data_IF_507058589754
#
_entry.id   IF_507058589754
#
_cell.length_a   1.000
_cell.length_b   1.000
_cell.length_c   1.000
_cell.angle_alpha   90.00
_cell.angle_beta   90.00
_cell.angle_gamma   90.00
#
_symmetry.space_group_name_H-M   'P 1'
#
loop_
_entity.id
_entity.type
_entity.pdbx_description
1 polymer ?
#
# COMPACT_ATOMS: atom_id res chain seq x y z
N UNK A 1 54.39 -17.47 29.88
CA UNK A 1 55.59 -18.55 29.16
C UNK A 1 54.05 -19.45 28.72
N UNK A 2 55.12 -20.04 27.38
CA UNK A 2 54.28 -21.12 26.43
C UNK A 2 53.23 -20.51 25.47
N UNK A 3 53.82 -20.09 24.11
CA UNK A 3 54.39 -20.89 22.70
C UNK A 3 52.96 -21.27 22.27
N UNK A 4 52.58 -20.41 21.43
CA UNK A 4 52.91 -20.66 19.63
C UNK A 4 52.65 -22.10 19.49
N UNK A 5 51.80 -22.52 18.44
CA UNK A 5 51.53 -23.46 17.82
C UNK A 5 50.75 -23.03 15.82
N UNK A 6 51.05 -22.75 14.97
CA UNK A 6 50.90 -22.04 13.87
C UNK A 6 50.77 -23.50 13.00
N UNK A 7 49.33 -23.83 12.33
CA UNK A 7 49.48 -25.47 11.06
C UNK A 7 48.64 -24.29 10.52
N UNK A 8 49.04 -24.30 9.46
CA UNK A 8 49.24 -23.86 7.93
C UNK A 8 48.46 -24.81 7.02
N UNK A 9 47.41 -25.39 6.75
CA UNK A 9 47.16 -26.25 5.87
C UNK A 9 46.92 -25.59 4.31
N UNK A 10 47.65 -25.51 3.24
CA UNK A 10 47.57 -24.69 1.93
C UNK A 10 47.40 -26.64 1.19
N UNK A 11 46.02 -26.05 0.88
CA UNK A 11 45.62 -27.40 -0.04
C UNK A 11 45.17 -26.64 -1.53
N UNK A 12 46.35 -26.74 -2.55
CA UNK A 12 46.04 -26.48 -4.17
C UNK A 12 45.19 -27.32 -4.50
N UNK A 13 44.53 -27.20 -5.52
CA UNK A 13 43.31 -27.78 -6.25
C UNK A 13 43.59 -27.41 -7.54
N UNK A 14 43.93 -28.04 -8.38
CA UNK A 14 44.61 -27.70 -9.72
C UNK A 14 43.36 -27.85 -10.77
N UNK A 15 43.09 -27.00 -11.98
CA UNK A 15 42.27 -26.67 -12.96
C UNK A 15 42.08 -28.25 -13.81
N UNK A 16 40.67 -28.63 -13.84
CA UNK A 16 40.39 -29.34 -14.89
C UNK A 16 39.64 -28.46 -16.16
N UNK A 17 39.97 -28.12 -17.46
CA UNK A 17 39.40 -27.79 -18.63
C UNK A 17 38.78 -29.47 -18.51
N UNK A 18 37.55 -29.35 -19.25
CA UNK A 18 37.13 -29.90 -20.14
C UNK A 18 35.84 -29.45 -20.86
N UNK A 19 36.22 -29.38 -22.04
CA UNK A 19 35.74 -28.64 -23.55
C UNK A 19 34.93 -29.69 -24.04
N UNK A 20 33.34 -29.43 -23.96
CA UNK A 20 32.58 -29.99 -24.53
C UNK A 20 31.85 -29.35 -26.00
N UNK A 21 31.59 -29.51 -27.00
CA UNK A 21 31.42 -29.36 -28.32
C UNK A 21 30.01 -28.62 -28.56
N UNK A 22 29.69 -27.55 -28.99
CA UNK A 22 28.66 -27.44 -30.05
C UNK A 22 27.61 -28.13 -30.87
N UNK A 23 26.79 -28.61 -30.40
CA UNK A 23 25.70 -29.69 -31.66
C UNK A 23 24.18 -28.06 -31.58
N UNK A 24 24.80 -27.92 -33.18
CA UNK A 24 23.50 -26.98 -33.66
C UNK A 24 23.09 -27.89 -34.18
N UNK A 25 21.67 -28.34 -33.77
CA UNK A 25 20.00 -28.40 -34.90
C UNK A 25 19.63 -27.58 -34.83
N UNK A 26 19.30 -27.85 -36.29
CA UNK A 26 18.77 -26.40 -37.31
C UNK A 26 17.55 -27.36 -36.91
N UNK A 27 16.21 -26.89 -36.61
CA UNK A 27 14.85 -27.25 -36.73
C UNK A 27 13.91 -27.07 -37.64
N UNK A 28 13.65 -27.34 -38.58
CA UNK A 28 13.13 -26.67 -39.43
C UNK A 28 11.15 -26.35 -39.35
N UNK A 29 10.99 -24.94 -39.89
CA UNK A 29 8.95 -24.97 -39.79
C UNK A 29 8.64 -25.49 -40.56
N UNK A 30 7.34 -26.01 -39.85
CA UNK A 30 6.52 -26.88 -41.06
C UNK A 30 5.36 -25.36 -41.57
N UNK A 31 5.09 -25.25 -43.03
CA UNK A 31 4.32 -24.05 -43.25
C UNK A 31 3.39 -24.85 -43.70
N UNK A 32 2.50 -24.57 -42.69
CA UNK A 32 0.84 -24.55 -43.66
C UNK A 32 0.09 -23.92 -44.33
N UNK A 33 -0.45 -23.57 -45.44
CA UNK A 33 -1.22 -22.75 -46.76
C UNK A 33 -2.31 -22.89 -45.66
N UNK A 34 -2.60 -21.68 -45.65
CA UNK A 34 -4.26 -21.25 -46.28
C UNK A 34 -5.24 -21.69 -46.99
N UNK A 35 -6.89 -22.29 -46.71
CA UNK A 35 -7.15 -22.04 -48.01
C UNK A 35 -8.78 -21.86 -47.80
N UNK A 36 -9.67 -20.59 -48.19
CA UNK A 36 -10.63 -20.11 -48.05
C UNK A 36 -11.71 -21.02 -48.13
N UNK A 37 -12.51 -20.74 -46.88
CA UNK A 37 -14.50 -21.68 -47.01
C UNK A 37 -15.41 -20.10 -47.49
N UNK A 38 -16.06 -20.18 -48.17
CA UNK A 38 -16.85 -19.81 -49.07
C UNK A 38 -18.39 -18.98 -47.86
N UNK A 39 -18.24 -17.88 -48.46
CA UNK A 39 -19.49 -17.11 -47.96
C UNK A 39 -20.89 -17.59 -48.36
N UNK A 40 -22.29 -18.33 -47.39
CA UNK A 40 -23.36 -18.15 -48.23
C UNK A 40 -24.63 -17.14 -46.97
N UNK A 41 -24.85 -15.83 -47.91
CA UNK A 41 -25.68 -14.80 -47.87
C UNK A 41 -27.14 -16.13 -47.50
N UNK A 42 -28.05 -15.55 -47.03
CA UNK A 42 -29.35 -15.31 -47.39
C UNK A 42 -30.22 -14.18 -46.82
N UNK A 43 -30.62 -13.40 -47.98
CA UNK A 43 -31.79 -12.46 -47.52
C UNK A 43 -33.15 -12.94 -47.02
N UNK A 44 -33.66 -12.36 -46.04
CA UNK A 44 -35.20 -12.03 -45.99
C UNK A 44 -35.59 -10.87 -45.06
N UNK A 45 -36.59 -9.86 -45.75
CA UNK A 45 -36.92 -8.91 -44.91
C UNK A 45 -38.37 -9.25 -44.98
N UNK A 46 -39.73 -8.94 -44.87
CA UNK A 46 -39.98 -7.48 -44.26
C UNK A 46 -40.83 -7.12 -42.80
N UNK A 47 -40.50 -5.64 -42.18
CA UNK A 47 -41.33 -4.54 -41.59
C UNK A 47 -42.08 -4.96 -41.17
N UNK A 48 -42.60 -4.39 -40.15
CA UNK A 48 -44.00 -3.68 -39.38
C UNK A 48 -43.48 -2.84 -37.92
N UNK A 49 -43.37 -1.54 -37.92
CA UNK A 49 -43.96 -0.52 -37.23
C UNK A 49 -44.16 -0.95 -36.08
N UNK A 50 -43.80 -0.33 -34.70
CA UNK A 50 -44.52 0.08 -33.94
C UNK A 50 -43.11 1.07 -33.01
N UNK A 51 -43.31 2.19 -32.51
CA UNK A 51 -42.72 2.94 -32.10
C UNK A 51 -43.61 3.10 -30.61
N UNK A 52 -43.45 3.89 -29.38
CA UNK A 52 -42.11 3.95 -28.43
C UNK A 52 -42.30 3.37 -27.49
N UNK A 53 -41.28 3.26 -26.51
CA UNK A 53 -41.24 3.77 -25.00
C UNK A 53 -39.34 4.22 -24.79
N UNK A 54 -38.97 5.36 -24.22
CA UNK A 54 -37.73 5.39 -24.02
C UNK A 54 -37.93 4.80 -22.29
N UNK A 55 -36.95 3.50 -22.71
CA UNK A 55 -36.04 3.22 -21.36
C UNK A 55 -34.64 3.00 -21.40
N UNK A 56 -34.04 4.20 -20.46
CA UNK A 56 -33.02 4.61 -19.78
C UNK A 56 -32.09 3.23 -19.64
N UNK A 57 -31.34 2.98 -20.48
CA UNK A 57 -30.58 2.01 -20.05
C UNK A 57 -29.43 2.50 -19.05
N UNK A 58 -29.20 2.06 -18.12
CA UNK A 58 -28.24 2.83 -17.18
C UNK A 58 -27.14 1.83 -17.54
N UNK A 59 -26.25 2.37 -18.24
CA UNK A 59 -24.95 1.60 -18.05
C UNK A 59 -24.54 1.85 -16.45
N UNK A 60 -24.81 0.60 -16.17
CA UNK A 60 -23.92 0.57 -14.88
C UNK A 60 -22.09 0.21 -15.16
N UNK A 61 -21.51 1.43 -15.17
CA UNK A 61 -20.46 0.94 -15.20
C UNK A 61 -19.91 0.58 -13.90
N UNK A 62 -19.22 -0.80 -13.48
CA UNK A 62 -19.11 -1.53 -12.49
C UNK A 62 -17.20 -1.03 -12.16
N UNK A 63 -16.99 0.13 -11.99
CA UNK A 63 -16.07 0.79 -10.87
C UNK A 63 -16.41 0.12 -9.58
N UNK A 64 -16.04 -0.66 -9.44
CA UNK A 64 -16.30 -0.96 -7.70
C UNK A 64 -14.50 -0.21 -6.94
N UNK A 65 -15.29 0.88 -6.26
CA UNK A 65 -14.46 1.54 -5.66
C UNK A 65 -15.34 0.96 -4.56
N UNK A 66 -14.25 0.20 -4.07
CA UNK A 66 -14.53 -0.06 -2.35
C UNK A 66 -14.24 1.40 -1.87
N UNK A 67 -15.47 1.88 -1.36
CA UNK A 67 -15.52 3.15 -0.64
C UNK A 67 -15.25 2.49 0.58
N UNK A 68 -14.23 2.56 1.08
CA UNK A 68 -14.05 2.32 2.54
C UNK A 68 -14.22 3.13 3.17
N UNK A 69 -15.49 2.64 4.31
CA UNK A 69 -16.55 3.22 5.43
C UNK A 69 -15.27 4.38 5.88
N UNK A 70 -15.41 5.20 6.40
CA UNK A 70 -15.13 5.40 7.98
C UNK A 70 -15.32 4.35 9.10
N UNK A 71 -16.20 3.82 8.96
CA UNK A 71 -16.49 3.09 9.86
C UNK A 71 -15.60 1.57 9.97
N UNK A 72 -15.41 1.14 8.56
CA UNK A 72 -14.51 -0.42 8.43
C UNK A 72 -13.73 0.06 9.05
N UNK A 73 -12.52 1.09 8.54
CA UNK A 73 -11.77 1.67 9.03
C UNK A 73 -11.57 1.63 10.77
N UNK A 74 -12.34 1.98 11.48
CA UNK A 74 -12.72 1.95 12.71
C UNK A 74 -12.29 1.05 13.11
N UNK A 75 -13.24 0.06 12.72
CA UNK A 75 -13.60 -1.19 13.53
C UNK A 75 -12.10 -1.89 13.02
N UNK A 76 -11.68 -1.89 11.98
CA UNK A 76 -10.10 -2.80 11.49
C UNK A 76 -9.05 -2.28 12.49
N UNK A 77 -9.30 -0.65 12.75
CA UNK A 77 -8.35 -0.02 13.76
C UNK A 77 -8.11 -0.79 15.58
N UNK A 78 -9.71 -0.40 15.50
CA UNK A 78 -10.12 -1.12 17.11
C UNK A 78 -9.60 -2.54 17.26
N UNK A 79 -10.26 -3.85 15.79
CA UNK A 79 -9.42 -5.11 15.76
C UNK A 79 -8.00 -5.48 16.27
N UNK A 80 -6.65 -4.55 15.48
CA UNK A 80 -5.89 -5.10 15.42
C UNK A 80 -4.40 -4.09 16.15
N UNK A 81 -4.87 -2.69 16.07
CA UNK A 81 -4.56 -2.00 17.41
C UNK A 81 -3.36 -2.80 18.22
N UNK A 82 -3.96 -3.37 19.03
CA UNK A 82 -3.20 -4.62 19.85
C UNK A 82 -1.80 -5.30 19.35
N UNK A 83 -2.13 -6.30 18.42
CA UNK A 83 -1.53 -6.93 17.33
C UNK A 83 -0.01 -5.69 16.57
N UNK A 84 -0.64 -4.44 16.20
CA UNK A 84 0.37 -3.36 15.67
C UNK A 84 1.37 -3.20 16.46
N UNK A 85 1.08 -2.73 18.21
CA UNK A 85 2.09 -2.14 19.35
C UNK A 85 2.82 -3.68 19.51
N UNK A 86 2.04 -5.02 19.61
CA UNK A 86 2.79 -6.12 19.83
C UNK A 86 3.86 -6.09 18.66
N UNK A 87 3.75 -5.88 17.18
CA UNK A 87 4.74 -6.31 16.51
C UNK A 87 5.67 -5.07 16.22
N UNK A 88 5.49 -3.69 16.86
CA UNK A 88 6.25 -3.04 16.77
C UNK A 88 7.17 -3.40 18.08
N UNK A 89 7.36 -3.67 19.40
CA UNK A 89 7.67 -4.04 20.24
C UNK A 89 8.40 -5.15 20.05
N UNK A 90 8.23 -6.14 19.43
CA UNK A 90 9.20 -7.36 19.30
C UNK A 90 9.89 -6.92 17.84
N UNK A 91 9.38 -6.13 16.42
CA UNK A 91 9.98 -5.82 15.58
C UNK A 91 10.68 -4.50 14.85
N UNK A 92 10.08 -3.80 15.60
CA UNK A 92 10.50 -2.50 15.47
C UNK A 92 10.38 -1.36 14.38
N UNK A 93 9.06 -1.81 13.78
CA UNK A 93 8.33 -1.19 13.01
C UNK A 93 7.10 -0.58 13.52
N UNK A 94 6.87 1.05 13.55
CA UNK A 94 5.63 1.47 13.84
C UNK A 94 5.13 0.90 13.77
N UNK A 95 3.83 0.97 14.70
CA UNK A 95 2.46 0.60 14.93
C UNK A 95 1.66 0.82 14.03
N UNK A 96 1.80 2.25 14.13
CA UNK A 96 1.06 3.50 12.80
C UNK A 96 1.31 2.98 11.00
N UNK A 97 2.83 2.85 10.75
CA UNK A 97 2.84 2.27 9.53
C UNK A 97 1.73 0.89 9.36
N UNK A 98 2.17 0.05 10.25
CA UNK A 98 1.46 -1.69 10.35
C UNK A 98 0.68 -1.56 9.85
N UNK A 99 -0.92 -0.39 10.75
CA UNK A 99 -1.92 -0.13 10.93
C UNK A 99 -2.37 0.27 9.36
N UNK A 100 -1.61 1.47 8.75
CA UNK A 100 -2.34 2.05 7.94
C UNK A 100 -2.12 0.95 6.67
N UNK A 101 -0.64 0.33 6.66
CA UNK A 101 -0.67 -0.48 5.22
C UNK A 101 -1.35 -1.64 5.33
N UNK A 102 -1.85 -2.20 6.55
CA UNK A 102 -2.81 -3.07 6.76
C UNK A 102 -4.39 -2.61 5.97
N UNK A 103 -4.62 -1.19 6.32
CA UNK A 103 -5.92 -0.88 6.09
C UNK A 103 -5.69 -0.55 4.37
N UNK A 104 -4.81 -0.31 4.31
CA UNK A 104 -4.70 0.21 2.34
C UNK A 104 -4.86 -1.17 1.78
N UNK A 105 -4.05 -2.25 1.89
CA UNK A 105 -3.64 -3.35 0.84
C UNK A 105 -4.76 -4.54 2.00
N UNK A 106 -5.33 -4.23 2.60
CA UNK A 106 -6.72 -5.49 2.88
C UNK A 106 -8.01 -4.43 2.89
N UNK A 107 -8.10 -3.43 2.04
CA UNK A 107 -9.48 -2.70 1.82
C UNK A 107 -9.83 -2.76 3.70
N UNK A 108 -9.13 -2.33 4.42
CA UNK A 108 -9.69 -2.14 5.73
C UNK A 108 -10.43 -3.52 6.41
N UNK A 109 -9.83 -4.45 5.60
CA UNK A 109 -10.27 -5.83 6.11
C UNK A 109 -11.80 -6.89 5.16
N UNK A 110 -12.19 -6.02 3.89
CA UNK A 110 -13.03 -6.49 2.97
C UNK A 110 -12.38 -6.97 1.70
N UNK A 111 -11.05 -6.37 1.56
CA UNK A 111 -10.64 -7.35 0.35
C UNK A 111 -10.42 -9.23 0.82
N UNK A 112 -10.79 -9.73 -0.39
CA UNK A 112 -10.63 -10.96 -0.64
C UNK A 112 -9.56 -12.27 0.19
N UNK A 113 -8.50 -11.21 -0.15
CA UNK A 113 -7.46 -12.20 0.63
C UNK A 113 -7.31 -12.26 2.01
N UNK A 114 -8.20 -10.98 2.52
CA UNK A 114 -8.22 -10.55 3.99
C UNK A 114 -8.86 -11.38 4.51
N UNK A 115 -10.43 -11.65 3.61
CA UNK A 115 -11.36 -12.58 4.36
C UNK A 115 -11.41 -14.14 3.99
N UNK A 116 -11.11 -14.39 2.91
CA UNK A 116 -10.60 -15.83 3.03
C UNK A 116 -9.19 -16.35 3.40
N UNK A 117 -8.49 -15.85 3.57
CA UNK A 117 -7.15 -16.31 3.89
C UNK A 117 -6.64 -15.57 5.24
N UNK A 118 -7.18 -14.56 6.25
CA UNK A 118 -6.25 -13.45 7.09
C UNK A 118 -4.99 -12.77 6.26
N UNK A 119 -4.83 -13.13 5.21
CA UNK A 119 -3.66 -12.07 4.51
C UNK A 119 -4.18 -10.62 4.17
N UNK A 120 -3.90 -9.62 5.23
CA UNK A 120 -3.89 -8.69 5.63
C UNK A 120 -3.29 -7.49 4.59
N UNK A 121 -1.83 -8.04 4.08
CA UNK A 121 -1.02 -7.75 3.19
C UNK A 121 -0.63 -8.14 2.24
N UNK A 122 -1.15 -9.05 1.49
CA UNK A 122 -1.01 -9.72 0.00
C UNK A 122 0.32 -10.70 0.05
N UNK A 123 0.31 -11.01 1.15
CA UNK A 123 1.69 -11.86 1.16
C UNK A 123 1.91 -13.37 0.46
N UNK A 124 2.90 -13.16 -0.79
CA UNK A 124 2.59 -14.18 -1.70
C UNK A 124 3.44 -15.59 -1.19
N UNK A 125 3.19 -16.64 -1.57
CA UNK A 125 4.01 -17.85 -1.57
C UNK A 125 5.42 -17.83 -1.96
N UNK A 126 6.24 -17.49 -1.23
CA UNK A 126 7.98 -17.28 -1.85
C UNK A 126 8.08 -18.73 -1.69
N UNK A 127 9.30 -18.82 -1.95
CA UNK A 127 10.37 -20.28 -2.25
C UNK A 127 10.22 -20.58 -1.06
N UNK A 128 9.87 -22.34 -1.12
CA UNK A 128 9.95 -23.14 0.20
C UNK A 128 8.58 -22.31 1.60
N UNK A 129 7.62 -21.85 0.93
CA UNK A 129 6.40 -22.17 1.80
C UNK A 129 5.85 -23.26 1.43
N UNK A 130 5.46 -24.00 2.42
CA UNK A 130 4.27 -25.75 2.38
C UNK A 130 3.13 -25.21 3.21
N UNK A 131 2.89 -24.17 3.84
CA UNK A 131 1.48 -24.01 4.73
C UNK A 131 0.36 -23.84 3.57
N UNK A 132 -0.99 -23.84 3.92
CA UNK A 132 -2.01 -22.89 3.39
C UNK A 132 -1.76 -22.05 2.52
N UNK A 133 -2.47 -21.91 1.17
CA UNK A 133 -2.50 -21.04 0.18
C UNK A 133 -4.01 -20.71 -0.51
N UNK A 134 -4.12 -20.25 -0.80
CA UNK A 134 -5.09 -19.58 -1.99
C UNK A 134 -4.45 -18.83 -3.33
N UNK A 135 -4.98 -19.02 -4.19
CA UNK A 135 -5.00 -18.24 -6.16
C UNK A 135 -5.85 -16.95 -5.80
N UNK A 136 -4.97 -15.81 -5.93
CA UNK A 136 -5.34 -14.27 -6.67
C UNK A 136 -4.94 -13.82 -8.08
N UNK A 137 -5.70 -13.18 -8.82
CA UNK A 137 -5.36 -12.75 -9.65
C UNK A 137 -4.42 -10.86 -9.13
N UNK A 138 -3.73 -10.65 -9.04
CA UNK A 138 -2.60 -9.67 -8.79
C UNK A 138 -2.00 -8.90 -9.92
N UNK A 139 -0.51 -8.82 -9.96
CA UNK A 139 0.45 -8.42 -11.17
C UNK A 139 0.49 -9.45 -12.15
N UNK A 140 -0.24 -11.21 -11.93
CA UNK A 140 -0.03 -11.98 -12.72
C UNK A 140 -1.43 -12.36 -12.67
N UNK A 141 -1.77 -13.95 -13.36
CA UNK A 141 -3.06 -14.36 -13.17
C UNK A 141 -3.08 -15.54 -12.11
N UNK A 142 -3.70 -16.07 -11.09
CA UNK A 142 -3.72 -17.06 -10.29
C UNK A 142 -2.11 -17.07 -9.16
N UNK A 143 -1.78 -15.84 -9.23
CA UNK A 143 -0.51 -15.82 -8.44
C UNK A 143 -1.16 -16.78 -7.00
N UNK A 144 0.22 -17.26 -6.55
CA UNK A 144 0.20 -17.73 -4.72
C UNK A 144 0.01 -16.58 -3.60
N UNK A 145 -1.10 -16.98 -2.93
CA UNK A 145 -0.98 -15.88 -1.54
C UNK A 145 -1.18 -17.05 -0.61
N UNK A 146 -0.16 -17.01 0.79
CA UNK A 146 -0.38 -17.68 1.81
C UNK A 146 -1.43 -17.58 2.27
N UNK A 147 -1.95 -18.50 3.33
CA UNK A 147 -3.49 -18.55 3.70
C UNK A 147 -2.88 -18.61 5.27
N UNK A 148 -3.71 -18.12 5.96
CA UNK A 148 -3.30 -18.00 7.58
C UNK A 148 -4.43 -18.19 8.52
N UNK A 149 -4.39 -18.91 9.12
CA UNK A 149 -5.48 -19.69 10.17
C UNK A 149 -6.33 -18.28 11.31
N UNK A 150 -4.88 -17.95 11.65
CA UNK A 150 -4.77 -16.44 12.24
C UNK A 150 -4.48 -15.05 11.66
N UNK A 151 -5.61 -14.13 11.87
CA UNK A 151 -4.93 -13.00 10.99
C UNK A 151 -3.47 -12.24 11.76
N UNK A 152 -3.18 -12.54 12.48
CA UNK A 152 -2.20 -12.44 13.66
C UNK A 152 -0.73 -12.51 12.55
N UNK A 153 -1.11 -13.86 12.46
CA UNK A 153 0.28 -14.77 11.27
C UNK A 153 0.76 -13.69 10.07
N UNK A 154 -0.20 -13.40 9.56
CA UNK A 154 -0.10 -12.31 7.94
C UNK A 154 0.76 -11.15 9.33
N UNK A 155 0.19 -10.53 9.97
CA UNK A 155 0.89 -9.32 10.51
C UNK A 155 2.49 -9.24 10.98
N UNK A 156 2.87 -10.71 11.48
CA UNK A 156 4.27 -11.96 11.93
C UNK A 156 4.94 -11.77 10.32
N UNK A 157 4.38 -12.10 9.69
CA UNK A 157 5.30 -12.71 8.39
C UNK A 157 5.49 -11.07 7.55
N UNK A 158 4.35 -10.21 7.75
CA UNK A 158 4.73 -8.97 7.40
C UNK A 158 5.93 -7.92 8.16
N UNK A 159 5.36 -7.91 9.38
CA UNK A 159 6.88 -7.59 10.13
C UNK A 159 8.35 -8.71 9.71
N UNK A 160 8.17 -9.87 9.40
CA UNK A 160 9.39 -10.44 9.13
C UNK A 160 9.70 -9.98 7.65
N UNK A 161 8.57 -10.01 6.79
CA UNK A 161 9.37 -9.50 5.11
C UNK A 161 10.11 -8.03 5.15
N UNK A 162 9.88 -7.44 6.35
CA UNK A 162 10.43 -5.99 6.43
C UNK A 162 12.11 -6.14 6.88
N UNK A 163 11.97 -6.72 8.16
CA UNK A 163 13.34 -7.21 9.07
C UNK A 163 13.70 -8.01 8.13
N UNK A 164 14.01 -8.65 7.43
CA UNK A 164 14.85 -9.73 6.83
C UNK A 164 14.88 -9.34 5.46
N UNK A 165 15.05 -8.67 5.47
CA UNK A 165 15.44 -8.20 3.42
C UNK A 165 16.14 -7.02 3.55
N UNK A 166 17.71 -7.16 3.68
CA UNK A 166 18.77 -5.60 3.76
C UNK A 166 17.92 -4.60 2.74
N UNK A 167 17.03 -4.97 1.87
CA UNK A 167 16.88 -3.29 1.12
C UNK A 167 15.83 -2.48 2.30
N UNK A 168 15.65 -2.95 3.22
CA UNK A 168 14.35 -2.17 4.26
C UNK A 168 15.29 -1.78 5.45
N UNK A 169 16.43 -2.07 5.25
CA UNK A 169 17.93 -1.98 6.70
C UNK A 169 17.75 -0.42 7.28
N UNK A 170 17.68 0.38 6.30
CA UNK A 170 17.55 2.16 6.58
C UNK A 170 16.58 2.14 7.36
N UNK A 171 15.41 2.15 6.97
CA UNK A 171 14.60 1.66 7.69
C UNK A 171 14.06 1.83 9.17
N UNK A 172 15.09 1.06 9.93
CA UNK A 172 15.00 0.84 11.00
C UNK A 172 16.49 1.48 12.07
N UNK A 173 17.31 2.41 11.17
CA UNK A 173 17.68 3.46 11.85
C UNK A 173 16.88 4.81 11.87
N UNK A 174 15.52 4.90 11.68
CA UNK A 174 14.90 6.29 12.16
C UNK A 174 13.85 5.77 13.49
N UNK A 175 13.33 7.27 14.02
CA UNK A 175 13.49 7.03 15.06
C UNK A 175 11.75 6.36 14.64
N UNK A 176 11.18 5.03 15.59
CA UNK A 176 9.85 4.70 15.55
C UNK A 176 8.81 5.83 15.49
N UNK A 177 9.09 6.82 15.77
CA UNK A 177 7.65 7.90 15.64
C UNK A 177 7.83 8.35 14.30
N UNK A 178 8.50 8.14 13.80
CA UNK A 178 9.10 8.97 12.29
C UNK A 178 8.48 8.88 11.50
N UNK A 179 6.85 8.36 11.20
CA UNK A 179 6.26 7.31 10.44
C UNK A 179 6.64 7.76 8.87
N UNK A 180 6.82 9.35 8.91
CA UNK A 180 6.75 10.23 7.60
C UNK A 180 8.15 9.43 7.20
N UNK A 181 9.04 9.87 7.53
CA UNK A 181 10.27 9.10 7.43
C UNK A 181 10.13 7.77 6.52
N UNK A 182 9.15 6.87 7.10
CA UNK A 182 9.21 5.33 7.64
C UNK A 182 8.22 5.71 6.25
N UNK A 183 7.30 5.85 5.89
CA UNK A 183 6.11 5.83 4.80
C UNK A 183 7.00 6.16 3.34
N UNK A 184 8.07 7.03 3.40
CA UNK A 184 8.97 7.75 1.85
C UNK A 184 10.08 6.50 2.17
N UNK A 185 10.42 5.91 3.22
CA UNK A 185 11.37 4.98 3.13
C UNK A 185 11.04 4.11 2.43
N UNK A 186 9.92 3.29 2.63
CA UNK A 186 9.37 2.07 2.32
C UNK A 186 9.49 2.33 0.77
N UNK A 187 8.42 2.77 0.40
CA UNK A 187 8.37 3.35 -1.20
C UNK A 187 9.88 3.50 -1.70
N UNK A 188 10.89 4.22 -1.11
CA UNK A 188 12.44 4.06 -1.82
C UNK A 188 13.28 3.00 -1.82
N UNK A 189 12.60 1.74 -0.36
CA UNK A 189 13.15 0.92 -0.56
C UNK A 189 12.62 -0.44 -1.44
N UNK A 190 11.27 0.21 -2.57
CA UNK A 190 10.67 -0.87 -3.32
C UNK A 190 9.60 -1.82 -3.08
N UNK A 191 8.73 -1.22 -1.51
CA UNK A 191 7.81 -1.89 -0.87
C UNK A 191 6.73 -1.80 -2.09
N UNK A 192 5.79 -0.63 -2.58
CA UNK A 192 5.13 -0.05 -3.81
C UNK A 192 5.84 0.75 -4.58
N UNK A 193 5.56 0.44 -5.75
CA UNK A 193 5.49 1.53 -7.19
C UNK A 193 4.78 2.79 -6.68
N UNK A 194 3.55 2.93 -6.68
CA UNK A 194 2.86 3.90 -6.83
C UNK A 194 3.67 5.48 -6.20
N UNK A 195 3.85 6.36 -6.71
CA UNK A 195 4.02 7.36 -6.07
C UNK A 195 3.79 7.66 -4.73
N UNK A 196 2.38 8.05 -5.07
CA UNK A 196 1.66 8.04 -3.76
C UNK A 196 1.63 7.69 -2.62
N UNK A 197 2.10 6.48 -2.52
CA UNK A 197 1.94 5.46 -1.30
C UNK A 197 2.68 6.08 -0.41
N UNK A 198 3.42 6.84 -0.18
CA UNK A 198 3.64 7.60 1.15
C UNK A 198 2.85 8.68 1.74
N UNK A 199 2.47 9.47 0.74
CA UNK A 199 0.97 10.41 1.05
C UNK A 199 -0.41 9.40 1.40
N UNK A 200 -0.34 8.67 0.60
CA UNK A 200 -1.88 7.37 1.37
C UNK A 200 -1.38 7.45 3.13
N UNK A 201 -0.35 6.49 3.05
CA UNK A 201 0.10 5.65 4.61
C UNK A 201 -0.41 7.01 5.18
N UNK A 202 0.27 8.52 4.90
CA UNK A 202 0.54 9.00 6.18
C UNK A 202 -0.57 10.25 6.21
N UNK A 203 -1.80 10.29 5.32
CA UNK A 203 -2.96 10.39 5.14
C UNK A 203 -4.03 9.61 5.58
N UNK A 204 -3.64 8.20 5.85
CA UNK A 204 -4.37 7.38 6.77
C UNK A 204 -3.74 7.29 8.68
N UNK A 205 -2.66 7.74 8.90
CA UNK A 205 -1.99 7.60 10.40
C UNK A 205 -2.44 8.98 10.58
N UNK A 206 -2.29 10.34 10.11
CA UNK A 206 -3.25 11.35 10.55
C UNK A 206 -4.30 11.70 10.79
N UNK A 207 -5.16 11.16 9.62
CA UNK A 207 -6.77 11.11 9.65
C UNK A 207 -7.34 10.47 11.31
N UNK A 208 -7.10 9.10 11.14
CA UNK A 208 -7.43 8.02 12.22
C UNK A 208 -5.99 7.97 13.32
N UNK A 209 -5.25 9.29 13.58
CA UNK A 209 -4.29 9.59 14.40
C UNK A 209 -3.53 8.24 15.21
N UNK A 210 -3.12 7.60 14.00
CA UNK A 210 -1.98 5.87 14.00
C UNK A 210 -1.60 6.11 14.97
N UNK A 211 -0.78 7.61 14.71
CA UNK A 211 0.88 7.73 15.80
C UNK A 211 0.23 7.31 17.07
N UNK A 212 -0.62 7.42 17.42
CA UNK A 212 -0.98 7.24 19.07
C UNK A 212 -0.69 5.99 19.35
N UNK A 213 -0.53 5.05 18.35
CA UNK A 213 -0.18 3.80 18.65
C UNK A 213 1.50 3.72 18.94
N UNK A 214 1.86 4.40 18.24
CA UNK A 214 3.74 4.08 18.69
C UNK A 214 4.08 5.32 19.86
N UNK A 215 3.18 6.53 20.07
CA UNK A 215 3.20 7.11 21.59
C UNK A 215 3.04 5.93 22.71
N UNK A 216 1.81 5.65 22.70
CA UNK A 216 2.00 3.92 23.72
C UNK A 216 2.39 3.54 24.12
N UNK A 217 3.37 2.82 22.72
CA UNK A 217 4.96 2.29 23.12
C UNK A 217 5.76 2.22 23.61
N UNK A 218 6.23 3.64 22.72
CA UNK A 218 6.90 4.47 23.22
C UNK A 218 7.20 4.99 24.54
N UNK A 219 6.05 4.96 25.33
CA UNK A 219 6.17 5.52 26.63
C UNK A 219 5.78 6.99 26.19
N UNK A 220 5.39 7.93 25.58
CA UNK A 220 5.58 9.24 25.08
C UNK A 220 4.29 9.74 25.60
N UNK A 221 3.91 10.39 26.42
CA UNK A 221 2.50 11.12 27.05
C UNK A 221 2.38 12.10 25.74
N UNK A 222 1.17 11.80 24.79
CA UNK A 222 0.04 12.95 24.31
C UNK A 222 1.04 13.34 23.50
N UNK A 223 2.04 13.13 22.61
CA UNK A 223 2.59 14.20 22.19
C UNK A 223 1.81 14.23 20.55
N UNK A 224 2.26 15.60 19.74
CA UNK A 224 1.53 15.49 18.60
C UNK A 224 2.26 14.55 17.80
N UNK A 225 2.04 14.48 16.63
CA UNK A 225 2.33 14.06 15.42
C UNK A 225 4.15 14.29 15.30
N UNK A 226 4.96 13.26 15.23
CA UNK A 226 6.18 13.37 15.32
C UNK A 226 6.35 14.50 13.88
N UNK A 227 6.65 15.52 14.52
CA UNK A 227 7.68 17.00 13.50
C UNK A 227 9.15 16.72 13.34
N UNK A 228 9.50 16.33 12.49
CA UNK A 228 11.17 16.36 12.26
C UNK A 228 11.93 17.77 12.59
N UNK A 229 11.92 17.52 13.89
CA UNK A 229 13.02 18.83 14.59
C UNK A 229 13.83 19.55 13.52
N UNK A 230 14.41 19.55 12.62
CA UNK A 230 14.87 20.58 11.44
C UNK A 230 14.18 20.95 10.59
N UNK A 231 13.30 21.22 11.01
CA UNK A 231 12.28 23.05 10.51
C UNK A 231 11.66 23.35 11.92
N UNK A 232 12.13 24.19 12.48
CA UNK A 232 11.87 25.11 13.29
C UNK A 232 11.32 26.31 11.96
N UNK A 233 10.30 26.19 11.46
CA UNK A 233 10.10 27.61 10.69
C UNK A 233 8.54 27.72 11.59
N UNK A 234 8.14 28.55 12.55
CA UNK A 234 7.02 29.58 12.44
C UNK A 234 6.57 30.13 11.36
N UNK A 235 5.97 29.01 10.56
CA UNK A 235 5.35 29.37 8.75
C UNK A 235 4.09 28.94 9.51
N UNK A 236 3.22 30.07 10.21
CA UNK A 236 1.79 30.34 9.88
C UNK A 236 1.82 30.31 8.40
N UNK A 237 1.07 29.15 7.91
CA UNK A 237 0.96 29.40 6.30
C UNK A 237 -0.69 30.08 6.25
N UNK A 238 -0.29 31.42 5.75
CA UNK A 238 -1.34 32.31 5.45
C UNK A 238 -1.70 31.99 4.20
N UNK A 239 -3.06 31.77 4.30
CA UNK A 239 -3.76 31.87 2.39
C UNK A 239 -4.61 33.04 2.18
N UNK A 240 -4.08 33.70 1.26
CA UNK A 240 -5.57 34.44 0.54
C UNK A 240 -6.34 34.22 0.06
N UNK A 241 -7.48 34.42 0.29
CA UNK A 241 -9.04 33.86 -0.79
C UNK A 241 -8.69 34.53 -1.60
N UNK A 242 -8.85 33.62 -2.73
CA UNK A 242 -9.32 34.16 -3.90
C UNK A 242 -11.03 34.30 -4.39
N UNK A 243 -10.87 34.79 -5.83
CA UNK A 243 -12.70 34.56 -6.01
C UNK A 243 -12.71 33.08 -6.76
N UNK A 244 -13.62 32.81 -6.52
CA UNK A 244 -14.24 31.77 -6.57
C UNK A 244 -13.82 30.38 -5.40
N UNK A 245 -13.12 30.73 -4.32
CA UNK A 245 -13.00 30.07 -3.42
C UNK A 245 -13.88 30.02 -1.79
N UNK A 246 -14.21 28.67 -1.95
CA UNK A 246 -15.10 28.25 -0.80
C UNK A 246 -14.55 27.60 0.41
N UNK A 247 -14.98 27.60 2.03
CA UNK A 247 -13.94 26.61 3.03
C UNK A 247 -14.15 25.54 2.75
N UNK A 248 -14.83 24.35 1.75
CA UNK A 248 -15.02 23.71 1.28
C UNK A 248 -13.89 23.28 0.15
N UNK A 249 -13.22 24.43 -0.75
CA UNK A 249 -12.53 23.87 -2.09
C UNK A 249 -11.20 23.92 -1.27
N UNK A 250 -10.90 25.20 -0.44
CA UNK A 250 -9.98 25.54 0.68
C UNK A 250 -9.63 24.00 1.65
N UNK A 251 -10.84 23.43 2.24
CA UNK A 251 -10.49 22.27 3.12
C UNK A 251 -9.91 21.24 2.45
N UNK A 252 -10.19 21.13 1.51
CA UNK A 252 -9.88 19.95 -0.19
C UNK A 252 -8.03 20.48 -0.20
N UNK A 253 -8.05 21.63 -0.59
CA UNK A 253 -6.64 22.06 -1.42
C UNK A 253 -5.59 22.00 0.24
N UNK A 254 -5.79 22.17 1.26
CA UNK A 254 -4.94 22.32 2.84
C UNK A 254 -5.16 20.94 3.46
N UNK A 255 -5.89 20.02 2.58
CA UNK A 255 -6.16 18.69 3.30
C UNK A 255 -6.48 18.49 5.33
N UNK A 256 -7.23 19.73 5.37
CA UNK A 256 -8.01 20.09 6.32
C UNK A 256 -9.97 19.31 6.21
N UNK A 257 -10.92 19.26 7.39
CA UNK A 257 -12.46 18.98 7.08
C UNK A 257 -12.51 21.18 7.23
N UNK A 258 -13.43 20.77 6.79
CA UNK A 258 -13.76 22.08 6.80
C UNK A 258 -14.12 22.64 8.48
N UNK A 259 -14.50 22.18 9.11
CA UNK A 259 -14.73 22.62 10.64
C UNK A 259 -13.31 22.74 11.48
N UNK A 260 -11.99 22.24 10.74
CA UNK A 260 -11.07 22.34 11.78
C UNK A 260 -10.52 23.51 10.81
N UNK A 261 -10.82 24.10 9.58
CA UNK A 261 -10.20 25.28 8.83
C UNK A 261 -10.99 26.43 9.54
N UNK A 262 -12.09 26.24 9.85
CA UNK A 262 -13.25 27.10 10.86
C UNK A 262 -12.59 27.26 12.19
N UNK A 263 -12.35 26.13 13.01
CA UNK A 263 -11.90 26.52 14.33
C UNK A 263 -10.39 27.35 13.85
N UNK A 264 -9.31 27.36 13.17
CA UNK A 264 -7.96 27.95 13.06
C UNK A 264 -7.94 29.48 12.42
N UNK A 265 -9.52 29.55 12.24
CA UNK A 265 -9.51 30.85 11.77
C UNK A 265 -10.65 31.14 12.49
N UNK A 266 -11.16 30.98 13.76
CA UNK A 266 -12.09 31.41 14.82
C UNK A 266 -13.58 31.68 14.01
N UNK A 267 -14.17 30.77 12.65
CA UNK A 267 -14.89 31.15 12.12
C UNK A 267 -16.79 30.84 12.67
N UNK A 268 -17.53 31.44 12.66
CA UNK A 268 -18.24 30.68 12.91
C UNK A 268 -19.54 30.29 12.03
N UNK A 269 -19.19 31.10 10.64
CA UNK A 269 -20.27 30.60 9.29
C UNK A 269 -19.21 30.20 8.22
N UNK A 270 -19.66 30.18 7.41
CA UNK A 270 -18.83 29.07 6.17
C UNK A 270 -18.75 30.46 4.74
N UNK A 271 -18.77 31.68 5.23
CA UNK A 271 -18.37 32.81 4.21
C UNK A 271 -17.27 33.15 4.37
N UNK A 272 -16.49 33.81 3.00
CA UNK A 272 -15.45 33.77 2.97
C UNK A 272 -15.48 35.40 1.96
N UNK A 273 -14.29 35.99 2.25
CA UNK A 273 -14.37 37.49 2.15
C UNK A 273 -12.89 37.26 0.78
N UNK A 274 -12.84 37.66 -0.51
CA UNK A 274 -11.99 38.27 -1.20
C UNK A 274 -10.86 38.36 -0.40
N UNK A 275 -9.65 38.24 -0.94
CA UNK A 275 -8.46 39.11 0.44
C UNK A 275 -8.53 39.18 1.77
N UNK A 276 -9.60 37.69 2.12
CA UNK A 276 -9.59 37.39 3.53
C UNK A 276 -7.78 36.54 3.74
N UNK A 277 -7.41 36.46 4.81
CA UNK A 277 -6.19 36.30 5.25
C UNK A 277 -6.49 34.47 6.18
N UNK A 278 -6.29 33.43 6.12
CA UNK A 278 -6.52 31.98 6.60
C UNK A 278 -5.51 31.67 6.91
N UNK A 279 -5.49 31.17 8.10
CA UNK A 279 -4.70 30.03 8.36
C UNK A 279 -4.72 28.34 8.32
N UNK A 280 -3.97 27.98 7.61
CA UNK A 280 -3.85 26.85 6.71
C UNK A 280 -3.18 25.55 7.28
N UNK A 281 -2.44 25.44 9.05
CA UNK A 281 -2.01 24.83 9.39
C UNK A 281 -1.65 25.87 10.31
#
# INVERSE_FOLDING_TARGET
MIKKILLVLLVVFAASCSGTKHVRTTSKKPTTKSQPVVRKTTTTKPTTTTKPKTEESEVIEATTKVTTSSDNVRNYIDTFSETAKKNMREHGIPASITLAQGILESGAGKGRLCVEANNHFGIKCHTGWTGPSITHDDDALQECFRKYSDPKDSYRDHSLFLTSRPRYSSLFKLDKGDYQGWAKGLRAAGYATDPKYPDKLISLIERYQLYMYDNEVLERENLKPFQNSNTVVNNEMLYTVQQGDTLYSLSRKFNLSVEELKRLNNMSDNNLAIGQQLKTK
#
